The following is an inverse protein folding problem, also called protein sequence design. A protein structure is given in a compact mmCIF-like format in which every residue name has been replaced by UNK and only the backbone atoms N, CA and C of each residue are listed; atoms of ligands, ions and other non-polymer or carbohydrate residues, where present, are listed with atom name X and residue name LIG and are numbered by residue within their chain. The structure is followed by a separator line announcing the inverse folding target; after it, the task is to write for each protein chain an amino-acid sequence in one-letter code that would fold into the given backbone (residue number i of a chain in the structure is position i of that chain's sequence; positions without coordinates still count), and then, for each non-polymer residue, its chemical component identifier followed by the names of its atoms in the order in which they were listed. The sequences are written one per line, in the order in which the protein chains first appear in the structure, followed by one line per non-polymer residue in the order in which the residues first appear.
data_IF_418436219473
#
_entry.id   IF_418436219473
#
_cell.length_a   1.000
_cell.length_b   1.000
_cell.length_c   1.000
_cell.angle_alpha   90.00
_cell.angle_beta   90.00
_cell.angle_gamma   90.00
#
_symmetry.space_group_name_H-M   'P 1'
#
loop_
_entity.id
_entity.type
_entity.pdbx_description
1 polymer ?
#
# COMPACT_ATOMS: atom_id res chain seq x y z
N UNK A 1 7.94 -16.97 -1.89
CA UNK A 1 6.60 -16.77 -0.91
C UNK A 1 4.86 -16.61 -1.25
N UNK A 2 4.39 -17.85 -0.73
CA UNK A 2 3.03 -18.56 -1.53
C UNK A 2 2.41 -17.25 -0.47
N UNK A 3 1.33 -16.89 -0.58
CA UNK A 3 0.35 -15.89 0.52
C UNK A 3 -0.93 -16.78 0.11
N UNK A 4 -1.71 -17.29 1.37
CA UNK A 4 -2.47 -18.20 1.70
C UNK A 4 -3.79 -18.12 1.06
N UNK A 5 -3.95 -16.55 0.89
CA UNK A 5 -5.47 -15.92 0.42
C UNK A 5 -5.12 -15.21 -0.40
N UNK A 6 -5.41 -15.56 -2.02
CA UNK A 6 -5.75 -15.11 -3.28
C UNK A 6 -5.62 -13.50 -3.77
N UNK A 7 -6.04 -12.66 -2.57
CA UNK A 7 -6.18 -11.60 -2.81
C UNK A 7 -6.19 -10.12 -1.47
N UNK A 8 -5.67 -10.80 -0.50
CA UNK A 8 -5.35 -9.88 0.67
C UNK A 8 -4.37 -10.35 1.54
N UNK A 9 -3.70 -9.17 2.01
CA UNK A 9 -2.65 -9.27 2.45
C UNK A 9 -2.74 -8.98 4.52
N UNK A 10 -2.41 -10.15 5.47
CA UNK A 10 -2.98 -9.66 7.05
C UNK A 10 -1.48 -8.78 6.96
N UNK A 11 -1.81 -8.11 8.06
CA UNK A 11 -0.51 -7.20 8.29
C UNK A 11 0.67 -7.33 9.30
N UNK A 12 0.95 -8.98 9.11
CA UNK A 12 1.79 -9.60 9.09
C UNK A 12 2.85 -9.80 7.94
N UNK A 13 1.90 -9.69 6.76
CA UNK A 13 2.32 -10.10 5.62
C UNK A 13 2.78 -9.07 4.87
N UNK A 14 1.80 -7.35 4.86
CA UNK A 14 2.39 -6.43 4.97
C UNK A 14 3.53 -6.02 5.69
N UNK A 15 4.09 -5.85 6.91
CA UNK A 15 5.35 -5.99 7.99
C UNK A 15 6.12 -6.45 6.98
N UNK A 16 6.06 -7.80 6.45
CA UNK A 16 7.06 -8.62 6.12
C UNK A 16 7.86 -8.26 4.60
N UNK A 17 6.47 -7.69 3.87
CA UNK A 17 7.00 -7.15 2.82
C UNK A 17 7.20 -5.66 2.97
N UNK A 18 6.76 -4.26 3.63
CA UNK A 18 7.93 -3.20 3.69
C UNK A 18 9.21 -3.60 4.32
N UNK A 19 9.42 -4.43 5.25
CA UNK A 19 10.51 -5.07 6.07
C UNK A 19 11.85 -5.59 4.68
N UNK A 20 11.34 -5.49 3.10
CA UNK A 20 12.52 -5.90 2.36
C UNK A 20 12.89 -4.89 1.83
N UNK A 21 12.11 -3.80 1.79
CA UNK A 21 12.64 -1.99 1.59
C UNK A 21 13.65 -1.77 2.19
N UNK A 22 14.16 -0.97 1.65
CA UNK A 22 15.39 -0.54 2.11
C UNK A 22 15.20 0.94 3.45
N UNK A 23 15.34 0.83 4.53
CA UNK A 23 14.35 1.96 5.53
C UNK A 23 15.15 3.01 5.48
N UNK A 24 16.10 3.76 5.05
CA UNK A 24 16.90 4.61 4.63
C UNK A 24 16.64 5.53 3.33
N UNK A 25 15.79 4.44 2.12
CA UNK A 25 15.27 4.94 0.85
C UNK A 25 13.76 5.56 1.33
N UNK A 26 13.71 6.72 0.10
CA UNK A 26 11.91 6.93 0.36
C UNK A 26 10.96 6.33 -0.22
N UNK A 27 10.09 6.00 -0.56
CA UNK A 27 9.14 5.16 -1.19
C UNK A 27 8.39 5.84 -1.70
N UNK A 28 7.60 5.64 -3.12
CA UNK A 28 7.06 7.04 -3.90
C UNK A 28 5.92 6.04 -4.09
N UNK A 29 4.66 6.09 -3.18
CA UNK A 29 3.05 5.86 -3.15
C UNK A 29 2.21 6.31 -4.22
N UNK A 30 1.42 6.47 -4.69
CA UNK A 30 -0.03 6.66 -5.88
C UNK A 30 -0.87 6.90 -4.81
N UNK A 31 -1.20 7.82 -4.38
CA UNK A 31 -2.86 7.97 -3.74
C UNK A 31 -3.53 8.72 -4.48
N UNK A 32 -4.84 8.42 -4.64
CA UNK A 32 -5.99 8.23 -5.52
C UNK A 32 -6.99 9.30 -4.93
N UNK A 33 -6.99 10.71 -5.33
CA UNK A 33 -8.41 11.16 -5.00
C UNK A 33 -9.24 11.83 -5.57
N UNK A 34 -10.42 11.17 -5.74
CA UNK A 34 -11.52 11.09 -6.33
C UNK A 34 -12.07 12.18 -6.02
N UNK A 35 -12.21 12.98 -7.42
CA UNK A 35 -13.08 14.10 -8.00
C UNK A 35 -14.30 13.58 -9.15
N UNK A 36 -15.77 14.01 -8.47
CA UNK A 36 -16.15 13.77 -9.78
C UNK A 36 -16.54 11.79 -10.18
N UNK A 37 -15.89 11.56 -9.50
CA UNK A 37 -15.89 9.85 -9.88
C UNK A 37 -14.64 9.69 -10.52
N UNK A 38 -13.86 10.48 -10.97
CA UNK A 38 -12.52 10.64 -11.64
C UNK A 38 -11.48 10.21 -10.60
N UNK A 39 -10.74 9.05 -10.34
CA UNK A 39 -9.55 8.82 -9.70
C UNK A 39 -8.36 9.90 -10.22
N UNK A 40 -8.01 10.65 -9.35
CA UNK A 40 -6.52 11.99 -9.66
C UNK A 40 -5.24 11.20 -8.81
N UNK A 41 -4.49 10.81 -9.60
CA UNK A 41 -3.19 10.12 -8.59
C UNK A 41 -2.69 11.23 -8.65
N UNK A 42 -2.24 11.14 -7.36
CA UNK A 42 -1.14 11.98 -6.48
C UNK A 42 0.24 11.32 -6.01
N UNK A 43 1.23 11.37 -7.14
CA UNK A 43 2.43 10.63 -5.86
C UNK A 43 3.34 11.61 -4.67
N UNK A 44 3.41 10.68 -3.61
CA UNK A 44 3.31 10.93 -2.27
C UNK A 44 4.70 10.15 -2.14
N UNK A 45 6.06 11.05 -1.97
CA UNK A 45 7.28 10.56 -1.10
C UNK A 45 7.26 10.65 0.96
N UNK A 46 7.50 9.34 1.25
CA UNK A 46 7.09 9.01 2.55
C UNK A 46 8.44 7.92 2.74
N UNK A 47 8.94 7.93 4.12
CA UNK A 47 10.20 6.67 4.64
C UNK A 47 8.86 5.39 4.69
N UNK A 48 9.33 4.66 5.09
CA UNK A 48 9.16 2.94 4.69
C UNK A 48 8.17 3.00 6.13
N UNK A 49 8.68 3.28 7.20
CA UNK A 49 8.03 3.27 9.03
C UNK A 49 7.03 4.49 8.61
N UNK A 50 6.65 5.27 7.73
CA UNK A 50 5.72 6.43 7.75
C UNK A 50 4.48 5.45 7.39
N UNK A 51 4.78 4.67 6.05
CA UNK A 51 4.00 3.56 5.26
C UNK A 51 3.62 2.44 6.26
N UNK A 52 4.10 1.83 6.93
CA UNK A 52 3.80 1.10 8.05
C UNK A 52 2.68 1.56 8.53
N UNK A 53 3.86 2.93 9.47
CA UNK A 53 2.33 3.20 10.15
C UNK A 53 1.11 3.71 9.81
N UNK A 54 1.06 4.02 8.65
CA UNK A 54 -0.11 4.64 7.77
C UNK A 54 -1.40 3.22 7.84
N UNK A 55 -0.39 2.37 6.91
CA UNK A 55 -0.77 0.82 6.60
C UNK A 55 -1.41 0.61 8.37
N UNK A 56 -0.63 0.12 9.39
CA UNK A 56 -1.25 -0.16 10.29
C UNK A 56 -2.45 0.37 10.88
N UNK A 57 -2.32 1.84 11.29
CA UNK A 57 -3.33 2.64 11.66
C UNK A 57 -4.59 2.22 10.79
N UNK A 58 -4.81 2.17 9.93
CA UNK A 58 -5.81 1.85 8.78
C UNK A 58 -6.20 0.60 8.71
N UNK A 59 -5.41 -0.56 9.05
CA UNK A 59 -5.88 -1.87 9.40
C UNK A 59 -6.56 -1.81 10.81
N UNK A 60 -6.07 -1.02 11.89
CA UNK A 60 -6.30 -1.39 12.81
C UNK A 60 -8.04 0.09 13.35
N UNK A 61 -7.83 0.57 12.51
CA UNK A 61 -9.30 1.56 12.18
C UNK A 61 -10.23 1.29 11.40
N UNK A 62 -9.96 -0.05 10.82
CA UNK A 62 -10.76 -0.23 9.59
C UNK A 62 -10.91 1.16 8.18
N UNK A 63 -10.19 1.72 8.56
CA UNK A 63 -10.54 2.80 7.60
C UNK A 63 -8.78 3.54 7.27
N UNK A 64 -8.83 3.88 6.32
CA UNK A 64 -7.41 4.54 5.66
C UNK A 64 -7.94 6.15 5.19
N UNK A 65 -7.00 6.95 5.96
CA UNK A 65 -7.00 8.06 5.54
C UNK A 65 -6.48 8.49 4.30
N UNK A 66 -7.52 9.30 4.09
CA UNK A 66 -6.68 10.24 2.10
C UNK A 66 -7.02 8.94 1.09
N UNK A 67 -7.71 8.20 1.26
CA UNK A 67 -8.43 7.10 -0.16
C UNK A 67 -7.43 5.99 -0.05
N UNK A 68 -7.80 5.84 -1.59
CA UNK A 68 -6.88 4.12 -1.81
C UNK A 68 -5.69 5.11 -2.12
N UNK A 69 -4.62 3.72 -2.61
CA UNK A 69 -3.12 4.40 -2.47
C UNK A 69 -3.01 3.27 -3.38
N UNK A 70 -1.47 3.17 -3.99
CA UNK A 70 -1.02 2.00 -5.07
C UNK A 70 0.30 2.32 -4.59
N UNK A 71 1.28 1.36 -4.02
CA UNK A 71 2.75 0.90 -3.98
C UNK A 71 3.24 0.41 -5.06
N UNK A 72 3.84 0.66 -6.05
CA UNK A 72 4.63 0.11 -6.89
C UNK A 72 6.22 -0.64 -6.09
N UNK A 73 6.37 -2.27 -6.44
CA UNK A 73 7.51 -2.84 -5.96
C UNK A 73 7.91 -3.71 -6.85
N UNK A 74 8.97 -2.69 -7.73
CA UNK A 74 9.88 -2.92 -8.93
C UNK A 74 10.32 -4.26 -8.44
N UNK A 75 10.79 -4.96 -7.38
CA UNK A 75 11.61 -5.78 -6.59
C UNK A 75 10.69 -6.98 -7.26
N UNK A 76 9.31 -7.12 -7.34
CA UNK A 76 8.33 -8.22 -7.32
C UNK A 76 7.98 -7.87 -8.44
N UNK A 77 7.98 -6.97 -8.99
CA UNK A 77 6.87 -6.86 -10.62
C UNK A 77 5.27 -7.07 -10.06
N UNK A 78 4.93 -6.28 -8.98
CA UNK A 78 3.79 -6.11 -8.04
C UNK A 78 3.73 -4.68 -7.49
N UNK A 79 2.43 -4.21 -7.53
CA UNK A 79 1.70 -3.22 -7.01
C UNK A 79 0.88 -3.82 -5.65
N UNK A 80 1.32 -3.12 -4.51
CA UNK A 80 0.34 -2.82 -3.61
C UNK A 80 -0.68 -2.11 -3.22
N UNK A 81 -1.42 -2.27 -3.11
CA UNK A 81 -3.07 -1.93 -3.48
C UNK A 81 -3.55 -1.64 -2.04
N UNK A 82 -3.88 -0.30 -1.53
CA UNK A 82 -4.35 -0.03 -0.06
C UNK A 82 -5.98 0.45 -0.52
N UNK A 83 -7.04 0.29 -0.13
CA UNK A 83 -8.26 0.38 -0.15
C UNK A 83 -8.91 1.36 1.22
N UNK A 84 -9.30 2.14 1.06
CA UNK A 84 -10.50 3.02 2.28
C UNK A 84 -10.78 2.19 3.59
N UNK A 85 -11.40 1.23 3.19
CA UNK A 85 -11.70 0.41 3.90
C UNK A 85 -10.32 -0.30 4.91
N UNK A 86 -9.53 -0.28 4.95
CA UNK A 86 -8.54 -0.61 5.53
C UNK A 86 -8.09 -2.19 4.76
N UNK A 87 -8.25 -2.49 3.63
CA UNK A 87 -7.74 -3.93 3.06
C UNK A 87 -6.66 -3.82 2.17
N UNK A 88 -6.03 -4.39 2.05
CA UNK A 88 -4.50 -4.42 1.14
C UNK A 88 -4.06 -5.55 0.24
N UNK A 89 -3.69 -5.56 -0.74
CA UNK A 89 -3.67 -6.80 -1.75
C UNK A 89 -2.26 -6.61 -2.79
N UNK A 90 -1.71 -7.53 -3.35
CA UNK A 90 -0.58 -7.45 -4.05
C UNK A 90 -1.58 -7.19 -5.93
N UNK A 91 -0.96 -6.84 -6.33
CA UNK A 91 -1.60 -6.98 -7.67
C UNK A 91 -0.29 -6.60 -9.06
N UNK A 92 -0.26 -7.81 -10.05
CA UNK A 92 0.75 -7.84 -11.01
C UNK A 92 0.92 -6.43 -11.56
N UNK A 93 2.21 -5.97 -12.15
CA UNK A 93 2.36 -5.00 -12.90
C UNK A 93 1.96 -5.30 -14.17
N UNK A 94 1.33 -5.04 -14.70
CA UNK A 94 0.42 -5.36 -16.52
C UNK A 94 1.78 -5.25 -17.41
#
# INVERSE_FOLDING_TARGET
MAFPHPDYLTPGEISALLATFDPAQPITITRYRWKNKTPIPRPETLSVAALESLIMTAIEDGHQFGGDFELEIPTLAKKLIGHHDGLYWLKPIA
#
